data_IF_020440547755
#
_entry.id   IF_020440547755
#
_cell.length_a   1.000
_cell.length_b   1.000
_cell.length_c   1.000
_cell.angle_alpha   90.00
_cell.angle_beta   90.00
_cell.angle_gamma   90.00
#
_symmetry.space_group_name_H-M   'P 1'
#
loop_
_entity.id
_entity.type
_entity.pdbx_description
1 polymer ?
#
# COMPACT_ATOMS: atom_id res chain seq x y z
N UNK A 1 0.71 -2.80 -2.56
CA UNK A 1 0.32 -1.59 -3.18
C UNK A 1 0.74 -1.13 -4.49
N UNK A 2 -0.31 -0.73 -5.21
CA UNK A 2 0.29 -1.10 -7.10
C UNK A 2 -0.31 0.39 -7.63
N UNK A 3 0.10 0.61 -8.69
CA UNK A 3 -0.54 1.89 -9.21
C UNK A 3 -1.42 1.33 -10.38
N UNK A 4 -2.75 1.90 -10.26
CA UNK A 4 -4.11 1.19 -11.02
C UNK A 4 -4.34 2.28 -11.98
N UNK A 5 -4.54 1.94 -13.31
CA UNK A 5 -4.71 2.86 -14.32
C UNK A 5 -6.22 2.19 -14.80
N UNK A 6 -7.21 2.85 -14.95
CA UNK A 6 -8.92 2.00 -15.19
C UNK A 6 -9.43 3.20 -15.61
N UNK A 7 -10.29 2.42 -17.21
CA UNK A 7 -11.08 3.36 -17.92
C UNK A 7 -12.51 3.30 -17.16
N UNK A 8 -12.77 4.62 -17.31
CA UNK A 8 -14.21 5.00 -16.72
C UNK A 8 -14.67 5.61 -17.77
N UNK A 9 -15.89 5.14 -18.60
CA UNK A 9 -16.46 5.43 -20.05
C UNK A 9 -15.12 5.94 -21.06
N UNK A 10 -15.54 6.88 -21.39
CA UNK A 10 -14.45 7.38 -22.29
C UNK A 10 -12.64 7.76 -22.20
N UNK A 11 -12.73 8.17 -20.83
CA UNK A 11 -11.47 8.56 -19.49
C UNK A 11 -10.96 7.50 -18.99
N UNK A 12 -9.60 7.72 -18.71
CA UNK A 12 -8.27 7.18 -18.38
C UNK A 12 -8.43 7.83 -16.90
N UNK A 13 -7.92 7.35 -15.71
CA UNK A 13 -8.02 7.50 -14.42
C UNK A 13 -7.02 6.34 -13.60
N UNK A 14 -6.23 7.37 -12.89
CA UNK A 14 -5.22 6.96 -12.16
C UNK A 14 -5.39 6.82 -10.51
N UNK A 15 -5.12 6.15 -10.12
CA UNK A 15 -5.04 5.43 -8.41
C UNK A 15 -4.00 4.99 -7.98
N UNK A 16 -3.44 4.59 -6.82
CA UNK A 16 -2.96 4.30 -6.23
C UNK A 16 -3.75 3.14 -5.23
N UNK A 17 -3.59 1.52 -5.60
CA UNK A 17 -4.48 0.81 -4.70
C UNK A 17 -3.58 -0.39 -4.21
N UNK A 18 -4.40 -0.55 -3.18
CA UNK A 18 -3.92 -1.65 -2.54
C UNK A 18 -5.21 -3.49 -2.19
N UNK A 19 -4.44 -4.78 -2.71
CA UNK A 19 -5.39 -5.55 -2.19
C UNK A 19 -4.95 -6.04 -1.11
N UNK A 20 -6.04 -6.00 -0.37
CA UNK A 20 -5.87 -6.75 1.37
C UNK A 20 -6.64 -8.29 1.19
N UNK A 21 -6.48 -8.80 2.41
CA UNK A 21 -7.85 -9.67 2.57
C UNK A 21 -8.15 -9.19 3.86
N UNK A 22 -9.88 -9.77 3.34
CA UNK A 22 -10.43 -9.23 4.88
C UNK A 22 -10.69 -10.00 5.58
N UNK A 23 -10.60 -9.63 7.03
CA UNK A 23 -10.19 -10.93 8.01
C UNK A 23 -11.36 -11.38 8.30
N UNK A 24 -12.60 -11.03 7.99
CA UNK A 24 -13.74 -12.10 8.20
C UNK A 24 -13.86 -13.07 7.31
N UNK A 25 -13.94 -12.40 5.84
CA UNK A 25 -14.40 -13.36 4.89
C UNK A 25 -13.40 -13.96 4.22
N UNK A 26 -12.36 -13.58 4.18
CA UNK A 26 -11.00 -14.04 3.86
C UNK A 26 -10.95 -13.76 2.12
N UNK A 27 -11.97 -12.98 1.64
CA UNK A 27 -11.67 -12.60 0.30
C UNK A 27 -10.80 -11.63 0.02
N UNK A 28 -10.83 -11.37 -1.25
CA UNK A 28 -9.73 -10.13 -1.39
C UNK A 28 -10.63 -8.94 -1.84
N UNK A 29 -10.58 -8.10 -0.99
CA UNK A 29 -10.74 -6.59 -1.21
C UNK A 29 -9.85 -5.64 -1.90
N UNK A 30 -9.89 -4.75 -2.86
CA UNK A 30 -9.26 -3.29 -3.21
C UNK A 30 -9.53 -2.44 -2.14
N UNK A 31 -8.54 -1.50 -1.55
CA UNK A 31 -8.39 -0.30 -0.82
C UNK A 31 -7.70 0.58 -1.58
N UNK A 32 -8.54 1.74 -2.08
CA UNK A 32 -7.96 3.15 -2.43
C UNK A 32 -7.43 3.54 -2.36
N UNK A 33 -5.95 3.82 -1.60
CA UNK A 33 -4.97 4.61 -1.15
C UNK A 33 -5.23 6.27 -1.28
N UNK A 34 -5.08 6.15 -2.44
CA UNK A 34 -4.98 7.81 -3.44
C UNK A 34 -5.24 7.77 -4.75
N UNK A 35 -6.12 8.62 -4.85
CA UNK A 35 -6.77 8.95 -5.92
C UNK A 35 -6.29 10.12 -6.84
N UNK A 36 -5.73 10.69 -8.27
CA UNK A 36 -4.96 11.07 -9.00
C UNK A 36 -5.97 11.77 -10.28
N UNK A 37 -7.24 11.04 -10.16
CA UNK A 37 -7.90 11.27 -11.17
C UNK A 37 -7.65 11.01 -12.57
N UNK A 38 -8.13 12.34 -13.58
CA UNK A 38 -7.78 11.62 -15.01
C UNK A 38 -6.61 12.11 -15.65
N UNK A 39 -6.06 10.74 -16.22
CA UNK A 39 -4.47 10.26 -16.44
C UNK A 39 -3.82 11.71 -17.78
N UNK A 40 -5.07 11.93 -18.70
CA UNK A 40 -4.84 12.97 -19.73
C UNK A 40 -4.35 14.18 -18.99
N UNK A 41 -5.44 14.59 -17.72
CA UNK A 41 -5.04 16.31 -17.48
C UNK A 41 -4.03 16.17 -16.63
N UNK A 42 -3.33 14.91 -15.97
CA UNK A 42 -2.05 14.34 -15.10
C UNK A 42 -0.81 14.72 -16.09
N UNK A 43 -0.97 13.97 -17.27
CA UNK A 43 0.36 14.10 -18.11
C UNK A 43 0.53 15.64 -18.66
N UNK A 44 -0.53 16.45 -19.08
CA UNK A 44 -0.79 17.60 -18.99
C UNK A 44 0.12 18.64 -18.12
N UNK A 45 -0.43 18.31 -16.98
CA UNK A 45 0.31 19.60 -15.92
C UNK A 45 1.84 18.55 -16.00
N UNK A 46 1.99 17.69 -15.82
CA UNK A 46 3.27 17.16 -15.60
C UNK A 46 3.49 16.07 -16.56
N UNK A 47 4.62 15.65 -17.62
CA UNK A 47 4.35 14.50 -18.54
C UNK A 47 5.54 13.03 -18.38
N UNK A 48 6.05 13.74 -16.72
CA UNK A 48 6.25 12.44 -16.35
C UNK A 48 5.77 11.92 -15.09
N UNK A 49 4.10 12.27 -14.92
CA UNK A 49 3.58 12.14 -13.90
C UNK A 49 3.40 10.44 -13.57
N UNK A 50 3.31 9.84 -14.18
CA UNK A 50 3.04 8.23 -14.25
C UNK A 50 4.56 7.40 -13.65
N UNK A 51 6.07 8.01 -14.15
CA UNK A 51 7.03 7.55 -13.61
C UNK A 51 7.04 8.28 -12.16
N UNK A 52 6.78 9.49 -11.63
CA UNK A 52 6.53 9.22 -10.24
C UNK A 52 6.03 8.84 -9.38
N UNK A 53 4.60 8.83 -10.03
CA UNK A 53 3.83 7.84 -9.01
C UNK A 53 4.29 6.28 -9.22
N UNK A 54 4.91 5.98 -10.11
CA UNK A 54 5.25 4.37 -9.45
C UNK A 54 6.61 4.13 -8.71
N UNK A 55 7.60 5.50 -9.00
CA UNK A 55 8.32 5.90 -7.54
C UNK A 55 8.24 5.93 -6.52
N UNK A 56 7.00 6.68 -6.49
CA UNK A 56 6.03 6.93 -5.12
C UNK A 56 5.54 5.50 -4.73
N UNK A 57 4.82 4.57 -4.97
CA UNK A 57 4.33 3.43 -5.00
C UNK A 57 5.11 2.23 -4.59
N UNK A 58 6.81 2.19 -4.94
CA UNK A 58 7.50 1.63 -5.04
C UNK A 58 8.45 1.66 -3.62
N UNK A 59 7.98 3.27 -2.82
CA UNK A 59 8.62 3.26 -1.87
C UNK A 59 7.35 3.37 -0.91
N UNK A 60 6.39 3.64 -0.90
CA UNK A 60 5.64 3.27 -0.16
C UNK A 60 5.13 1.41 0.10
N UNK A 61 5.70 0.97 -0.84
CA UNK A 61 5.91 -0.36 -0.47
C UNK A 61 6.87 -0.72 0.00
N UNK A 62 8.14 -0.21 0.04
CA UNK A 62 9.37 -0.25 0.57
C UNK A 62 8.94 -0.17 2.58
N UNK A 63 8.56 1.11 2.62
CA UNK A 63 8.29 1.66 4.18
C UNK A 63 6.94 0.53 4.69
N UNK A 64 6.08 0.29 3.90
CA UNK A 64 5.19 -0.33 4.29
C UNK A 64 6.23 -1.88 5.30
N UNK A 65 7.16 -2.74 3.99
CA UNK A 65 7.48 -3.63 4.60
C UNK A 65 8.60 -3.32 5.95
N UNK A 66 9.47 -2.07 5.77
CA UNK A 66 10.02 -2.18 6.63
C UNK A 66 9.21 -1.84 8.42
N UNK A 67 8.05 -1.15 8.16
CA UNK A 67 7.05 -1.18 9.25
C UNK A 67 6.52 -2.06 9.54
N UNK A 68 6.15 -3.30 8.83
CA UNK A 68 6.03 -4.58 9.41
C UNK A 68 6.61 -5.85 10.02
N UNK A 69 7.95 -5.41 9.59
CA UNK A 69 9.25 -6.30 10.21
C UNK A 69 9.24 -5.38 11.39
N UNK A 70 9.20 -4.30 11.60
CA UNK A 70 9.86 -3.66 12.41
C UNK A 70 8.33 -4.52 13.49
N UNK A 71 7.35 -3.95 13.10
CA UNK A 71 6.75 -4.21 14.12
C UNK A 71 6.62 -6.13 15.01
N UNK A 72 7.08 -7.08 13.44
CA UNK A 72 7.04 -8.33 13.61
C UNK A 72 8.36 -8.56 15.24
N UNK A 73 9.18 -7.74 14.81
CA UNK A 73 10.24 -7.72 15.90
C UNK A 73 9.98 -7.16 16.92
N UNK A 74 9.05 -6.49 17.01
CA UNK A 74 8.90 -6.10 18.42
C UNK A 74 7.91 -7.00 19.30
N UNK A 75 7.05 -7.41 18.25
CA UNK A 75 6.13 -8.96 18.95
C UNK A 75 6.75 -9.54 19.62
N UNK A 76 7.95 -10.13 18.77
CA UNK A 76 8.83 -11.25 19.51
C UNK A 76 9.62 -10.69 20.45
N UNK A 77 10.44 -9.98 20.62
CA UNK A 77 10.60 -9.66 21.60
C UNK A 77 9.88 -9.33 22.72
N UNK A 78 8.90 -9.00 22.72
CA UNK A 78 7.45 -8.59 23.82
C UNK A 78 7.09 -9.85 24.80
N UNK A 79 7.43 -10.88 23.69
CA UNK A 79 6.82 -12.33 23.90
C UNK A 79 7.90 -13.16 24.70
N UNK A 80 9.38 -13.11 24.54
CA UNK A 80 10.39 -13.33 25.08
C UNK A 80 10.55 -12.96 26.36
N UNK A 81 10.25 -11.48 26.23
CA UNK A 81 10.11 -10.62 27.75
C UNK A 81 9.03 -11.07 28.83
N UNK A 82 8.11 -11.24 28.31
CA UNK A 82 6.86 -12.06 28.78
C UNK A 82 6.97 -13.58 29.36
N UNK A 83 7.68 -13.98 28.41
CA UNK A 83 7.86 -15.58 28.87
C UNK A 83 8.92 -15.72 30.02
N UNK A 84 10.21 -14.56 30.04
CA UNK A 84 10.93 -15.14 31.12
C UNK A 84 10.69 -14.33 32.27
N UNK A 85 9.36 -13.52 32.28
CA UNK A 85 8.78 -13.17 33.39
C UNK A 85 7.99 -13.80 34.58
N UNK A 86 7.67 -14.96 33.87
CA UNK A 86 6.64 -15.50 34.71
C UNK A 86 7.23 -16.85 35.37
N UNK A 87 7.47 -16.82 36.54
CA UNK A 87 8.23 -17.79 37.21
C UNK A 87 7.57 -19.35 37.49
N UNK A 88 7.52 -20.32 37.15
CA UNK A 88 6.90 -21.62 37.42
C UNK A 88 6.25 -22.00 38.48
#
# INVERSE_FOLDING_TARGET
MYLQIFKNRNQEYVRIAESYRDPETKKPKIRVIQNFGNKEKLLAENPNAIEELQKKVDQMNLEKEHTEVSMATQRVSAFIEHASAQPS
#
